data_IF_746641675869
#
_entry.id   IF_746641675869
#
_cell.length_a   1.000
_cell.length_b   1.000
_cell.length_c   1.000
_cell.angle_alpha   90.00
_cell.angle_beta   90.00
_cell.angle_gamma   90.00
#
_symmetry.space_group_name_H-M   'P 1'
#
loop_
_entity.id
_entity.type
_entity.pdbx_description
1 polymer ?
#
# COMPACT_ATOMS: atom_id res chain seq x y z
N UNK A 1 -3.28 -13.69 -13.11
CA UNK A 1 -5.11 -12.88 -14.04
C UNK A 1 -4.20 -12.84 -15.19
N UNK A 2 -3.01 -12.22 -15.17
CA UNK A 2 -2.51 -11.99 -16.82
C UNK A 2 -2.15 -13.06 -17.33
N UNK A 3 -1.53 -14.57 -16.60
CA UNK A 3 -1.40 -15.72 -17.56
C UNK A 3 -2.60 -16.48 -17.44
N UNK A 4 -3.66 -16.46 -16.96
CA UNK A 4 -4.93 -17.16 -16.97
C UNK A 4 -6.11 -16.15 -18.15
N UNK A 5 -5.72 -14.99 -18.20
CA UNK A 5 -6.92 -14.17 -19.11
C UNK A 5 -6.38 -14.16 -20.14
N UNK A 6 -4.64 -14.35 -19.73
CA UNK A 6 -3.55 -14.03 -21.78
C UNK A 6 -4.13 -12.85 -22.57
N UNK A 7 -4.51 -12.94 -23.58
CA UNK A 7 -4.86 -11.97 -24.90
C UNK A 7 -5.94 -11.46 -24.52
N UNK A 8 -6.62 -12.05 -23.98
CA UNK A 8 -8.51 -11.10 -23.67
C UNK A 8 -8.28 -10.20 -22.78
N UNK A 9 -7.71 -10.03 -21.75
CA UNK A 9 -7.40 -8.90 -21.32
C UNK A 9 -7.16 -7.49 -21.99
N UNK A 10 -6.90 -7.86 -23.25
CA UNK A 10 -6.70 -6.79 -24.10
C UNK A 10 -7.45 -6.36 -25.35
N UNK A 11 -8.80 -7.29 -24.46
CA UNK A 11 -10.02 -7.17 -25.90
C UNK A 11 -11.49 -6.60 -24.34
N UNK A 12 -10.52 -6.13 -23.53
CA UNK A 12 -11.68 -5.47 -22.55
C UNK A 12 -10.98 -3.75 -21.88
N UNK A 13 -11.44 -3.25 -21.71
CA UNK A 13 -11.43 -1.75 -21.17
C UNK A 13 -11.33 -2.26 -19.26
N UNK A 14 -10.18 -2.80 -18.92
CA UNK A 14 -10.52 -3.61 -17.46
C UNK A 14 -9.60 -3.04 -16.70
N UNK A 15 -10.77 -1.71 -15.55
CA UNK A 15 -10.20 -0.60 -14.62
C UNK A 15 -10.48 -1.57 -13.75
N UNK A 16 -9.53 -1.65 -12.64
CA UNK A 16 -9.96 -1.64 -11.23
C UNK A 16 -9.38 -0.38 -9.94
N UNK A 17 -9.61 -0.64 -8.67
CA UNK A 17 -9.60 0.80 -8.04
C UNK A 17 -8.68 -0.25 -6.70
N UNK A 18 -7.40 0.67 -6.73
CA UNK A 18 -6.11 0.61 -5.29
C UNK A 18 -6.33 1.99 -4.86
N UNK A 19 -5.58 1.54 -3.79
CA UNK A 19 -4.91 2.51 -3.19
C UNK A 19 -4.01 3.11 -2.72
N UNK A 20 -3.23 2.65 -3.96
CA UNK A 20 -1.39 2.52 -3.69
C UNK A 20 -1.00 2.02 -5.32
N UNK A 21 0.05 3.28 -5.55
CA UNK A 21 1.05 2.35 -6.86
C UNK A 21 2.26 3.00 -6.39
N UNK A 22 3.49 2.47 -6.17
CA UNK A 22 4.78 2.44 -6.27
C UNK A 22 5.42 2.92 -7.83
N UNK A 23 4.64 3.02 -8.61
CA UNK A 23 4.63 3.65 -10.16
C UNK A 23 4.70 5.25 -9.97
N UNK A 24 5.78 5.72 -9.99
CA UNK A 24 5.65 7.40 -10.72
C UNK A 24 5.91 7.98 -9.00
N UNK A 25 6.44 7.16 -7.40
CA UNK A 25 6.28 7.05 -6.34
C UNK A 25 8.12 7.46 -6.16
N UNK A 26 8.65 8.99 -6.01
CA UNK A 26 9.88 9.33 -5.73
C UNK A 26 10.01 9.45 -4.60
N UNK A 27 9.02 9.53 -3.77
CA UNK A 27 9.62 9.59 -2.37
C UNK A 27 10.92 8.75 -1.77
N UNK A 28 12.02 9.41 -1.13
CA UNK A 28 12.81 8.51 -0.38
C UNK A 28 12.16 7.51 0.42
N UNK A 29 10.78 6.96 1.09
CA UNK A 29 10.79 6.20 1.64
C UNK A 29 10.75 5.31 0.88
N UNK A 30 9.90 5.30 -0.42
CA UNK A 30 9.01 4.22 -1.70
C UNK A 30 10.79 3.73 -1.99
N UNK A 31 11.86 4.49 -2.25
CA UNK A 31 12.87 3.95 -2.98
C UNK A 31 13.57 3.25 -1.98
N UNK A 32 13.69 3.25 -0.91
CA UNK A 32 14.12 2.06 0.42
C UNK A 32 13.26 1.25 0.37
N UNK A 33 11.82 1.13 0.22
CA UNK A 33 11.19 -0.22 0.34
C UNK A 33 11.90 -0.46 -0.99
N UNK A 34 11.86 -0.46 -1.87
CA UNK A 34 11.84 -0.94 -3.62
C UNK A 34 13.32 -1.70 -3.46
N UNK A 35 14.44 -0.91 -3.15
CA UNK A 35 15.65 -1.60 -2.36
C UNK A 35 15.74 -2.62 -1.48
N UNK A 36 14.68 -2.68 -0.83
CA UNK A 36 14.80 -3.58 0.14
C UNK A 36 13.86 -4.91 -0.42
N UNK A 37 12.89 -4.59 -1.11
CA UNK A 37 11.58 -5.33 -1.81
C UNK A 37 13.09 -6.32 -2.82
N UNK A 38 14.11 -5.77 -3.66
CA UNK A 38 14.99 -5.75 -4.65
C UNK A 38 15.79 -7.06 -3.82
N UNK A 39 16.43 -6.62 -2.35
CA UNK A 39 17.18 -7.32 -2.34
C UNK A 39 16.81 -8.80 -1.42
N UNK A 40 15.72 -8.58 -0.76
CA UNK A 40 14.89 -9.58 0.13
C UNK A 40 13.69 -10.38 -1.02
N UNK A 41 13.46 -10.41 -2.07
CA UNK A 41 12.66 -10.85 -3.02
C UNK A 41 12.78 -10.93 -4.47
N UNK A 42 13.84 -10.34 -5.29
CA UNK A 42 14.41 -10.02 -6.24
C UNK A 42 13.40 -8.89 -7.24
N UNK A 43 12.61 -8.09 -6.44
CA UNK A 43 11.91 -7.70 -7.29
C UNK A 43 12.69 -6.40 -8.00
N UNK A 44 13.24 -6.44 -9.24
CA UNK A 44 14.14 -5.63 -9.96
C UNK A 44 13.66 -3.71 -10.11
N UNK A 45 12.39 -3.77 -10.10
CA UNK A 45 11.49 -2.73 -9.79
C UNK A 45 10.10 -2.52 -9.28
N UNK A 46 9.62 -1.19 -9.35
CA UNK A 46 8.20 -1.00 -9.05
C UNK A 46 6.99 -1.96 -9.94
N UNK A 47 7.52 -2.48 -11.34
CA UNK A 47 5.88 -3.08 -11.79
C UNK A 47 6.78 -4.58 -12.04
N UNK A 48 7.73 -5.30 -11.40
CA UNK A 48 7.71 -6.45 -11.06
C UNK A 48 7.34 -7.06 -9.71
N UNK A 49 6.20 -5.81 -8.66
CA UNK A 49 5.82 -6.14 -7.75
C UNK A 49 3.96 -6.67 -8.13
N UNK A 50 3.64 -8.01 -7.89
CA UNK A 50 2.59 -8.52 -8.57
C UNK A 50 1.64 -7.65 -7.49
N UNK A 51 1.73 -7.02 -6.20
CA UNK A 51 0.69 -6.47 -5.24
C UNK A 51 1.15 -5.38 -4.44
N UNK A 52 0.91 -4.40 -5.38
CA UNK A 52 1.73 -3.38 -4.64
C UNK A 52 0.37 -2.78 -3.63
N UNK A 53 -0.44 -2.81 -3.99
CA UNK A 53 -1.10 -2.20 -2.57
C UNK A 53 -1.24 -3.57 -1.55
N UNK A 54 -0.64 -4.67 -1.68
CA UNK A 54 -0.92 -5.39 -0.47
C UNK A 54 0.91 -5.37 -0.41
N UNK A 55 1.67 -5.33 -0.64
CA UNK A 55 3.01 -5.06 -0.16
C UNK A 55 3.10 -3.92 0.73
N UNK A 56 2.47 -2.24 -0.06
CA UNK A 56 2.23 -1.01 1.16
C UNK A 56 1.37 -1.37 2.44
N UNK A 57 0.19 -1.78 2.65
CA UNK A 57 -0.61 -2.04 3.23
C UNK A 57 0.20 -2.42 4.74
N UNK A 58 0.76 -3.96 3.86
CA UNK A 58 1.76 -4.73 5.13
C UNK A 58 2.46 -4.13 5.70
N UNK A 59 3.68 -3.09 4.49
CA UNK A 59 4.63 -2.46 5.27
C UNK A 59 4.17 -1.51 6.38
N UNK A 60 3.10 -0.85 5.51
CA UNK A 60 2.47 0.85 6.95
C UNK A 60 1.64 -0.25 7.98
N UNK A 61 1.10 -1.08 8.23
CA UNK A 61 0.42 -1.51 9.35
C UNK A 61 1.47 -2.24 10.20
N UNK A 62 2.57 -3.12 9.97
CA UNK A 62 3.77 -3.93 10.27
C UNK A 62 4.08 -2.56 11.45
N UNK A 63 4.72 -1.47 10.59
CA UNK A 63 5.47 -0.23 11.84
C UNK A 63 4.44 0.53 12.02
N UNK A 64 3.16 0.63 12.05
CA UNK A 64 2.02 0.89 12.96
C UNK A 64 1.98 0.33 13.99
N UNK A 65 1.57 -1.25 13.90
CA UNK A 65 1.93 -2.08 14.72
C UNK A 65 2.96 -1.97 15.71
N UNK A 66 4.09 -2.05 14.98
CA UNK A 66 5.07 -2.28 15.86
C UNK A 66 5.46 -0.78 16.97
N UNK A 67 4.87 0.23 16.21
CA UNK A 67 4.82 1.59 17.46
C UNK A 67 3.75 1.90 18.44
N UNK A 68 3.01 0.76 18.42
CA UNK A 68 1.56 0.36 19.30
C UNK A 68 2.22 -0.40 20.49
N UNK A 69 2.74 -1.38 19.63
CA UNK A 69 3.47 -2.45 20.49
C UNK A 69 4.32 -1.69 21.73
N UNK A 70 5.39 -1.12 21.36
CA UNK A 70 6.56 0.24 21.93
C UNK A 70 6.27 0.80 22.93
N UNK A 71 4.69 1.21 22.70
CA UNK A 71 4.15 2.15 23.40
C UNK A 71 3.26 1.58 24.41
N UNK A 72 2.62 0.35 23.93
CA UNK A 72 2.28 -0.08 25.22
C UNK A 72 2.88 -1.06 26.11
N UNK A 73 4.07 -1.04 25.79
CA UNK A 73 5.45 -2.06 26.64
C UNK A 73 5.34 -3.42 27.24
N UNK A 74 3.97 -3.46 26.33
CA UNK A 74 3.73 -5.11 26.54
C UNK A 74 3.47 -5.86 25.04
N UNK A 75 3.26 -7.03 24.50
CA UNK A 75 2.46 -7.97 23.52
C UNK A 75 0.87 -8.36 24.00
N UNK A 76 0.48 -8.10 25.63
CA UNK A 76 -0.80 -7.83 25.77
C UNK A 76 -1.72 -7.46 24.58
N UNK A 77 -2.73 -8.63 23.79
CA UNK A 77 -3.44 -7.89 22.85
C UNK A 77 -4.46 -6.74 23.06
N UNK A 78 -5.24 -6.76 24.88
CA UNK A 78 -5.75 -5.79 25.11
C UNK A 78 -5.47 -4.36 24.98
N UNK A 79 -3.89 -3.85 25.61
CA UNK A 79 -2.92 -3.09 25.68
C UNK A 79 -2.78 -2.70 24.48
N UNK A 80 -2.04 -3.77 23.63
CA UNK A 80 -1.66 -3.12 22.18
C UNK A 80 -3.06 -2.16 21.01
N UNK A 81 -4.02 -3.00 21.15
CA UNK A 81 -5.33 -2.88 20.49
C UNK A 81 -5.54 -1.07 21.20
N UNK A 82 -5.60 -1.05 22.35
CA UNK A 82 -5.71 0.21 23.41
C UNK A 82 -4.28 1.40 22.24
N UNK A 83 -2.91 0.52 22.62
CA UNK A 83 -2.02 1.70 22.40
C UNK A 83 -2.67 1.61 20.68
N UNK A 84 -2.69 1.19 19.70
CA UNK A 84 -3.02 1.28 18.52
C UNK A 84 -3.64 2.07 18.34
N UNK A 85 -4.55 2.78 18.79
CA UNK A 85 -5.98 3.78 18.58
C UNK A 85 -5.28 5.18 19.12
N UNK A 86 -4.15 5.13 19.65
CA UNK A 86 -3.21 6.35 20.71
C UNK A 86 -1.42 6.32 19.07
N UNK A 87 -1.59 5.48 18.52
CA UNK A 87 -0.35 5.79 17.42
C UNK A 87 -1.02 7.37 17.11
N UNK A 88 0.25 8.11 16.47
CA UNK A 88 0.52 9.79 15.49
C UNK A 88 1.31 9.16 14.63
N UNK A 89 1.24 10.23 14.17
CA UNK A 89 2.29 10.81 12.72
C UNK A 89 3.29 10.25 12.70
N UNK A 90 2.35 8.77 12.04
CA UNK A 90 3.42 8.12 11.20
C UNK A 90 3.13 8.40 9.26
N UNK A 91 4.28 9.01 8.91
CA UNK A 91 4.64 8.88 7.41
C UNK A 91 5.30 7.69 6.83
N UNK A 92 3.68 7.03 5.87
CA UNK A 92 3.45 6.06 5.95
C UNK A 92 3.99 6.12 4.39
N UNK A 93 3.96 4.97 3.37
CA UNK A 93 4.14 4.51 2.11
C UNK A 93 2.90 5.57 1.80
N UNK A 94 1.41 4.96 2.15
CA UNK A 94 -0.12 5.01 1.14
C UNK A 94 0.21 6.70 1.41
N UNK A 95 0.44 6.90 2.52
CA UNK A 95 0.27 8.88 3.14
C UNK A 95 0.63 8.72 4.29
N UNK A 96 0.85 9.87 4.67
CA UNK A 96 0.88 10.23 6.26
C UNK A 96 -0.19 10.24 6.97
N UNK A 97 0.06 9.09 7.90
CA UNK A 97 -1.08 8.64 8.74
C UNK A 97 -0.79 9.45 10.00
N UNK A 98 -1.83 11.27 10.43
CA UNK A 98 -1.89 11.64 11.65
C UNK A 98 -2.34 11.05 12.74
N UNK A 99 -3.57 10.04 12.74
CA UNK A 99 -3.63 9.13 13.43
C UNK A 99 -4.46 7.97 12.78
N UNK A 100 -3.64 6.67 12.24
CA UNK A 100 -4.00 5.81 12.14
C UNK A 100 -6.04 5.11 12.47
N UNK A 101 -5.61 5.15 13.47
CA UNK A 101 -6.78 4.56 14.30
C UNK A 101 -7.28 5.09 15.53
N UNK A 102 -8.71 5.61 16.00
CA UNK A 102 -9.08 6.02 16.56
C UNK A 102 -10.31 5.32 17.19
N UNK A 103 -10.76 5.14 18.79
CA UNK A 103 -12.03 4.81 19.17
C UNK A 103 -13.36 4.60 17.99
N UNK A 104 -13.72 3.41 17.75
CA UNK A 104 -14.81 3.55 16.47
C UNK A 104 -14.88 4.14 15.21
N UNK A 105 -13.12 4.28 14.93
CA UNK A 105 -12.67 4.21 13.47
C UNK A 105 -11.29 3.53 13.62
N UNK A 106 -11.79 2.11 12.67
CA UNK A 106 -10.46 1.26 12.86
C UNK A 106 -10.64 1.06 11.46
N UNK A 107 -10.77 1.96 10.28
CA UNK A 107 -9.97 1.99 8.82
C UNK A 107 -9.59 3.24 8.90
N UNK A 108 -8.19 3.37 8.35
CA UNK A 108 -7.55 3.98 8.51
C UNK A 108 -7.21 4.73 6.74
N UNK A 109 -7.97 4.21 5.71
CA UNK A 109 -8.47 4.60 4.36
C UNK A 109 -9.54 5.32 4.34
N UNK A 110 -9.78 5.72 3.33
CA UNK A 110 -11.00 6.83 3.13
C UNK A 110 -10.99 6.84 1.21
N UNK A 111 -12.16 7.02 0.80
CA UNK A 111 -12.72 7.18 -0.52
C UNK A 111 -11.06 8.28 -1.17
N UNK A 112 -10.70 9.29 -0.66
CA UNK A 112 -9.63 10.11 -1.55
C UNK A 112 -8.29 9.31 -1.62
N UNK A 113 -8.15 8.05 -0.53
CA UNK A 113 -7.02 6.92 -1.23
C UNK A 113 -7.07 6.61 -2.39
N UNK A 114 -8.16 6.56 -2.72
CA UNK A 114 -8.38 5.33 -4.01
C UNK A 114 -8.04 6.03 -5.38
N UNK A 115 -7.41 5.09 -6.23
CA UNK A 115 -7.13 5.28 -7.53
C UNK A 115 -7.42 4.26 -8.66
N UNK A 116 -7.84 5.06 -9.44
CA UNK A 116 -8.06 3.87 -10.55
C UNK A 116 -7.08 3.33 -11.18
N UNK A 117 -6.74 2.28 -11.96
CA UNK A 117 -5.37 1.57 -12.20
C UNK A 117 -5.88 0.31 -13.22
N UNK A 118 -4.89 0.05 -14.13
CA UNK A 118 -5.01 -0.68 -15.17
C UNK A 118 -4.02 -2.23 -15.27
N UNK A 119 -3.75 -2.95 -15.96
CA UNK A 119 -3.00 -4.10 -16.10
C UNK A 119 -1.78 -3.36 -17.05
N UNK A 120 -0.58 -3.36 -17.38
CA UNK A 120 -0.24 -2.58 -18.15
C UNK A 120 0.27 -4.18 -19.26
N UNK A 121 0.57 -4.40 -20.68
CA UNK A 121 1.14 -5.21 -21.30
C UNK A 121 1.76 -6.48 -20.36
N UNK A 122 3.21 -5.55 -19.67
CA UNK A 122 4.20 -6.74 -18.92
C UNK A 122 3.31 -7.15 -17.50
N UNK A 123 2.05 -6.82 -17.76
CA UNK A 123 1.27 -7.47 -16.59
C UNK A 123 1.42 -6.31 -14.90
N UNK A 124 1.95 -5.35 -14.66
CA UNK A 124 2.33 -4.61 -13.75
C UNK A 124 1.37 -3.59 -13.79
N UNK A 125 0.86 -3.50 -12.53
CA UNK A 125 -0.29 -2.23 -12.06
C UNK A 125 0.01 -1.08 -11.86
N UNK A 126 -0.48 -0.17 -13.01
CA UNK A 126 -0.02 1.16 -13.33
C UNK A 126 -1.78 1.91 -13.18
N UNK A 127 -1.30 3.24 -12.88
CA UNK A 127 -2.32 4.14 -12.80
C UNK A 127 -2.46 4.55 -14.08
N UNK A 128 -4.03 4.41 -13.80
CA UNK A 128 -4.77 5.47 -14.99
C UNK A 128 -4.34 6.99 -15.08
N UNK A 129 -3.85 7.30 -15.87
CA UNK A 129 -3.99 8.95 -16.30
C UNK A 129 -5.50 9.63 -15.66
N UNK A 130 -5.55 10.69 -14.90
CA UNK A 130 -7.07 11.68 -14.87
C UNK A 130 -7.21 12.16 -15.76
N UNK A 131 -8.36 11.62 -16.73
CA UNK A 131 -8.27 12.43 -18.35
C UNK A 131 -8.46 13.81 -17.55
N UNK A 132 -7.79 14.80 -18.57
CA UNK A 132 -8.43 16.34 -18.43
C UNK A 132 -9.73 16.46 -18.47
N UNK A 133 -10.45 17.03 -17.56
CA UNK A 133 -11.61 17.63 -18.06
C UNK A 133 -11.51 18.93 -19.04
#
# INVERSE_FOLDING_TARGET
>A
MSETAGSAMREVDFVMVQTYSFIGDERPRTRQVLAAANRLFGFADARAIASPTGLAHAYDLTHILARAINQAGTTDRLAVRQALEEVRDYDGLIKPYRRPFAAGRHDALSESDVIMTRYAPDGAIVPVARGRR
#
